data_IF_268001156339
#
_entry.id   IF_268001156339
#
_cell.length_a   1.000
_cell.length_b   1.000
_cell.length_c   1.000
_cell.angle_alpha   90.00
_cell.angle_beta   90.00
_cell.angle_gamma   90.00
#
_symmetry.space_group_name_H-M   'P 1'
#
loop_
_entity.id
_entity.type
_entity.pdbx_description
1 polymer ?
#
# COMPACT_ATOMS: atom_id res chain seq x y z
N UNK A 1 -4.85 16.66 -4.44
CA UNK A 1 -5.49 16.49 -3.01
C UNK A 1 -4.75 15.24 -3.23
N UNK A 2 -3.96 15.29 -2.08
CA UNK A 2 -3.28 14.18 -1.23
C UNK A 2 -4.27 13.82 -0.47
N UNK A 3 -4.66 11.88 0.30
CA UNK A 3 -4.82 11.45 1.19
C UNK A 3 -4.44 12.04 2.11
N UNK A 4 -4.63 13.17 3.18
CA UNK A 4 -4.57 13.48 4.27
C UNK A 4 -5.47 13.49 5.24
N UNK A 5 -6.29 12.74 6.01
CA UNK A 5 -7.22 12.59 6.77
C UNK A 5 -7.19 14.02 7.46
N UNK A 6 -7.99 14.63 7.53
CA UNK A 6 -8.09 15.78 8.39
C UNK A 6 -8.55 15.64 9.98
N UNK A 7 -7.59 15.45 10.86
CA UNK A 7 -7.62 16.04 12.01
C UNK A 7 -6.34 16.07 12.88
N UNK A 8 -5.04 16.08 12.18
CA UNK A 8 -4.09 16.39 13.36
C UNK A 8 -2.67 16.93 12.49
N UNK A 9 -2.97 18.46 12.25
CA UNK A 9 -1.50 18.63 11.51
C UNK A 9 -0.06 18.90 11.62
N UNK A 10 -0.54 18.11 13.35
CA UNK A 10 0.78 17.87 14.20
C UNK A 10 1.49 16.16 13.93
N UNK A 11 0.59 15.10 14.01
CA UNK A 11 0.74 13.79 13.36
C UNK A 11 1.38 13.52 12.16
N UNK A 12 1.02 14.87 11.24
CA UNK A 12 1.13 15.15 9.74
C UNK A 12 2.83 14.73 9.21
N UNK A 13 3.54 15.34 10.23
CA UNK A 13 5.37 15.26 10.32
C UNK A 13 5.83 14.00 10.39
N UNK A 14 5.22 13.37 11.62
CA UNK A 14 5.69 11.68 11.75
C UNK A 14 5.21 10.81 10.95
N UNK A 15 3.92 10.87 10.70
CA UNK A 15 3.20 9.67 9.83
C UNK A 15 2.53 9.51 7.98
N UNK A 16 3.42 10.61 7.62
CA UNK A 16 3.11 10.57 5.85
C UNK A 16 3.37 9.73 5.33
N UNK A 17 4.90 9.16 5.83
CA UNK A 17 5.56 8.07 5.12
C UNK A 17 4.49 6.62 5.18
N UNK A 18 3.95 6.59 6.55
CA UNK A 18 3.45 4.60 6.80
C UNK A 18 2.47 4.15 6.48
N UNK A 19 1.57 4.87 5.34
CA UNK A 19 0.41 3.75 4.78
C UNK A 19 0.51 4.17 3.40
N UNK A 20 1.44 4.82 2.75
CA UNK A 20 1.58 4.56 0.76
C UNK A 20 2.57 3.29 0.26
N UNK A 21 3.13 2.53 1.66
CA UNK A 21 4.26 1.66 1.60
C UNK A 21 4.05 0.35 2.63
N UNK A 22 2.55 -0.06 2.56
CA UNK A 22 1.88 -0.98 3.27
C UNK A 22 1.84 -1.95 2.29
N UNK A 23 2.70 -3.57 2.65
CA UNK A 23 2.20 -5.03 2.36
C UNK A 23 0.59 -5.13 1.78
N UNK A 24 0.52 -5.24 0.52
CA UNK A 24 -0.37 -6.22 0.23
C UNK A 24 -0.41 -7.58 0.33
N UNK A 25 -1.25 -8.36 1.16
CA UNK A 25 -1.23 -9.61 1.91
C UNK A 25 -2.18 -10.46 1.40
N UNK A 26 -1.81 -11.58 0.46
CA UNK A 26 -3.33 -12.41 0.59
C UNK A 26 -2.67 -13.27 1.44
N UNK A 27 -4.01 -13.67 2.47
CA UNK A 27 -3.87 -14.40 3.67
C UNK A 27 -3.81 -16.29 3.14
N UNK A 28 -2.77 -16.82 3.59
CA UNK A 28 -3.53 -18.37 3.87
C UNK A 28 -3.93 -19.03 4.70
N UNK A 29 -4.51 -20.28 4.96
CA UNK A 29 -4.87 -20.94 6.36
C UNK A 29 -3.66 -21.01 7.08
N UNK A 30 -2.32 -20.71 6.92
CA UNK A 30 -0.90 -20.71 8.05
C UNK A 30 -0.09 -19.28 7.40
N UNK A 31 -0.08 -18.81 9.08
CA UNK A 31 1.16 -17.40 8.35
C UNK A 31 2.26 -17.73 7.53
N UNK A 32 2.70 -19.14 7.13
CA UNK A 32 3.60 -19.60 6.30
C UNK A 32 3.36 -19.48 5.12
N UNK A 33 1.76 -19.38 4.64
CA UNK A 33 1.32 -19.40 3.04
C UNK A 33 0.85 -17.79 3.05
N UNK A 34 1.12 -16.68 4.05
CA UNK A 34 0.57 -15.60 3.73
C UNK A 34 1.52 -15.44 2.79
N UNK A 35 0.80 -14.80 1.66
CA UNK A 35 1.80 -14.33 0.28
C UNK A 35 1.67 -12.44 -0.03
N UNK A 36 2.79 -12.15 0.33
CA UNK A 36 2.91 -10.80 -0.49
C UNK A 36 2.87 -10.32 -1.67
N UNK A 37 1.77 -10.08 -2.64
CA UNK A 37 1.46 -10.20 -4.05
C UNK A 37 1.69 -8.12 -4.15
N UNK A 38 1.87 -7.16 -3.56
CA UNK A 38 1.78 -6.14 -3.95
C UNK A 38 2.28 -5.31 -2.81
N UNK A 39 2.77 -3.93 -2.88
CA UNK A 39 3.15 -2.63 -2.33
C UNK A 39 1.94 -1.63 -2.74
N UNK A 40 1.40 -0.81 -1.93
CA UNK A 40 0.41 0.33 -2.13
C UNK A 40 1.59 0.91 -2.85
N UNK A 41 0.77 2.18 -3.86
CA UNK A 41 1.51 3.23 -4.19
C UNK A 41 0.95 4.63 -3.99
N UNK A 42 -0.50 4.75 -4.87
CA UNK A 42 -1.04 5.41 -5.15
C UNK A 42 -2.88 5.21 -5.16
N UNK A 43 -3.56 6.02 -5.06
CA UNK A 43 -5.11 6.11 -5.06
C UNK A 43 -5.19 7.75 -5.04
N UNK A 44 -6.19 8.10 -5.91
CA UNK A 44 -6.91 8.89 -6.00
C UNK A 44 -7.86 9.29 -5.04
N UNK A 45 -7.76 10.58 -4.28
CA UNK A 45 -9.00 10.87 -3.28
C UNK A 45 -9.49 9.81 -2.52
N UNK A 46 -7.62 9.02 -1.79
CA UNK A 46 -7.74 8.31 -0.03
C UNK A 46 -8.69 6.97 -1.31
N UNK A 47 -8.77 6.31 -2.21
CA UNK A 47 -9.69 5.63 -3.05
C UNK A 47 -11.02 5.42 -3.08
N UNK A 48 -11.65 6.33 -3.93
CA UNK A 48 -12.76 7.14 -4.63
C UNK A 48 -12.92 5.53 -4.85
N UNK A 49 -14.63 5.81 -5.26
CA UNK A 49 -15.27 4.52 -5.64
C UNK A 49 -15.17 4.24 -7.22
N UNK A 50 -15.26 5.13 -7.79
CA UNK A 50 -14.74 5.13 -9.57
C UNK A 50 -13.45 4.80 -9.28
N UNK A 51 -12.23 4.98 -8.75
CA UNK A 51 -11.08 4.72 -9.59
C UNK A 51 -10.25 3.65 -8.17
N UNK A 52 -10.04 2.69 -8.25
CA UNK A 52 -9.11 1.58 -7.58
C UNK A 52 -7.92 2.21 -7.25
N UNK A 53 -7.56 1.83 -5.88
CA UNK A 53 -6.32 2.24 -5.30
C UNK A 53 -5.25 1.51 -6.21
N UNK A 54 -3.76 2.15 -6.60
CA UNK A 54 -2.84 1.46 -7.81
C UNK A 54 -2.01 1.49 -6.74
N UNK A 55 -1.04 0.00 -6.75
CA UNK A 55 0.11 -0.58 -6.32
C UNK A 55 0.77 -1.61 -7.21
N UNK A 56 1.90 -1.82 -6.71
CA UNK A 56 2.85 -2.15 -7.46
C UNK A 56 3.09 -3.46 -7.60
N UNK A 57 2.81 -4.43 -8.11
CA UNK A 57 2.84 -5.91 -7.86
C UNK A 57 4.05 -6.70 -8.43
N UNK A 58 4.31 -7.13 -6.93
CA UNK A 58 5.96 -8.04 -6.46
C UNK A 58 5.89 -8.84 -7.62
N UNK A 59 4.71 -9.79 -8.08
CA UNK A 59 5.25 -10.99 -9.23
C UNK A 59 5.82 -10.11 -10.61
N UNK A 60 5.40 -9.07 -10.77
CA UNK A 60 5.61 -8.25 -11.96
C UNK A 60 7.78 -7.79 -12.40
N UNK A 61 7.78 -7.92 -11.10
CA UNK A 61 9.42 -7.21 -10.70
C UNK A 61 10.21 -8.93 -10.01
N UNK A 62 9.45 -9.86 -9.57
CA UNK A 62 10.22 -10.95 -8.73
C UNK A 62 11.82 -11.36 -9.27
N UNK A 63 12.20 -11.02 -10.73
CA UNK A 63 13.47 -10.98 -10.93
C UNK A 63 14.65 -10.51 -10.19
N UNK A 64 14.27 -9.53 -10.65
CA UNK A 64 15.07 -7.60 -10.20
C UNK A 64 15.13 -7.96 -8.37
N UNK A 65 14.06 -8.78 -7.90
CA UNK A 65 13.73 -8.37 -6.23
C UNK A 65 14.50 -9.97 -5.21
N UNK A 66 14.92 -10.80 -6.58
CA UNK A 66 15.41 -11.94 -5.67
C UNK A 66 17.31 -11.80 -6.26
N UNK A 67 17.37 -10.92 -7.06
CA UNK A 67 18.81 -10.66 -7.55
C UNK A 67 19.49 -9.76 -6.48
#
# INVERSE_FOLDING_TARGET
>A
MFCISCTSLLLLLLLVFHHWTGPYIVLGTTPEEDVQVGVVSWAVNCASSQFPMVGSRTSASVDFIRD
#
